data_IF_434496136019
#
_entry.id   IF_434496136019
#
_cell.length_a   1.000
_cell.length_b   1.000
_cell.length_c   1.000
_cell.angle_alpha   90.00
_cell.angle_beta   90.00
_cell.angle_gamma   90.00
#
_symmetry.space_group_name_H-M   'P 1'
#
loop_
_entity.id
_entity.type
_entity.pdbx_description
1 polymer ?
#
# COMPACT_ATOMS: atom_id res chain seq x y z
N UNK A 1 5.22 16.84 -11.99
CA UNK A 1 4.94 15.33 -11.95
C UNK A 1 4.12 15.07 -12.65
N UNK A 2 4.32 13.98 -13.44
CA UNK A 2 3.56 12.95 -14.65
C UNK A 2 2.90 11.95 -14.14
N UNK A 3 1.60 12.22 -15.16
CA UNK A 3 0.18 11.37 -14.94
C UNK A 3 -0.24 11.25 -13.26
N UNK A 4 -0.10 11.65 -12.28
CA UNK A 4 -0.80 11.37 -11.23
C UNK A 4 -1.95 11.12 -10.96
N UNK A 5 -2.50 10.03 -10.05
CA UNK A 5 -3.96 9.45 -9.93
C UNK A 5 -4.77 10.45 -9.30
N UNK A 6 -5.80 11.04 -9.73
CA UNK A 6 -6.35 11.81 -9.44
C UNK A 6 -7.58 11.77 -8.54
N UNK A 7 -7.69 11.96 -7.83
CA UNK A 7 -9.27 11.92 -6.84
C UNK A 7 -9.82 13.25 -6.19
N UNK A 8 -11.02 13.37 -5.59
CA UNK A 8 -11.73 14.21 -5.41
C UNK A 8 -12.39 14.17 -4.23
N UNK A 9 -12.48 12.69 -3.80
CA UNK A 9 -12.93 12.60 -2.47
C UNK A 9 -12.14 11.80 -1.39
N UNK A 10 -11.93 10.38 -2.22
CA UNK A 10 -11.06 9.18 -1.32
C UNK A 10 -10.54 8.62 -2.03
N UNK A 11 -9.52 8.13 -1.88
CA UNK A 11 -8.70 7.33 -2.38
C UNK A 11 -7.79 5.62 -1.92
N UNK A 12 -8.42 4.49 -2.17
CA UNK A 12 -7.83 3.24 -1.91
C UNK A 12 -7.26 2.71 -2.88
N UNK A 13 -6.12 2.28 -2.69
CA UNK A 13 -4.85 1.53 -3.22
C UNK A 13 -4.74 0.32 -2.63
N UNK A 14 -4.75 -0.93 -3.31
CA UNK A 14 -4.23 -2.31 -2.63
C UNK A 14 -3.43 -2.66 -3.95
N UNK A 15 -2.58 -3.40 -3.47
CA UNK A 15 -1.36 -3.90 -4.00
C UNK A 15 -1.84 -5.16 -4.13
N UNK A 16 -1.71 -6.29 -4.70
CA UNK A 16 -2.41 -8.15 -4.74
C UNK A 16 -0.26 -8.40 -5.18
N UNK A 17 0.39 -9.26 -4.22
CA UNK A 17 0.98 -9.96 -4.38
C UNK A 17 1.03 -11.44 -5.40
N UNK A 18 0.77 -11.97 -6.14
CA UNK A 18 0.17 -13.07 -7.00
C UNK A 18 0.92 -13.42 -7.24
N UNK A 19 0.68 -14.84 -7.27
CA UNK A 19 2.09 -15.45 -8.06
C UNK A 19 1.43 -16.66 -8.97
N UNK A 20 2.02 -16.72 -10.24
CA UNK A 20 1.38 -18.31 -10.85
C UNK A 20 2.46 -19.44 -11.46
N UNK A 21 1.41 -20.39 -11.27
CA UNK A 21 2.22 -21.61 -11.68
C UNK A 21 1.79 -21.79 -12.95
N UNK A 22 2.54 -23.06 -13.73
CA UNK A 22 1.80 -23.32 -15.02
C UNK A 22 0.61 -24.33 -15.24
N UNK A 23 -0.04 -23.42 -16.30
CA UNK A 23 -1.43 -23.55 -16.56
C UNK A 23 -2.55 -22.43 -15.50
N UNK A 24 -1.90 -21.68 -15.65
CA UNK A 24 -2.68 -20.28 -14.98
C UNK A 24 -3.55 -20.64 -13.84
N UNK A 25 -2.43 -20.97 -12.70
CA UNK A 25 -2.89 -21.25 -11.56
C UNK A 25 -2.10 -20.48 -10.55
N UNK A 26 -3.16 -20.22 -9.50
CA UNK A 26 -2.50 -19.43 -8.44
C UNK A 26 -1.77 -20.16 -7.86
N UNK A 27 -0.31 -19.09 -7.39
CA UNK A 27 0.58 -19.67 -6.57
C UNK A 27 0.45 -18.22 -5.42
N UNK A 28 -0.02 -19.00 -4.36
CA UNK A 28 0.44 -18.02 -2.92
C UNK A 28 1.86 -18.09 -2.99
N UNK A 29 1.83 -16.42 -2.49
CA UNK A 29 3.15 -16.07 -2.07
C UNK A 29 3.73 -16.03 -0.62
N UNK A 30 4.60 -16.12 -0.44
CA UNK A 30 5.16 -16.23 1.27
C UNK A 30 6.14 -14.81 1.07
N UNK A 31 5.86 -13.66 0.97
CA UNK A 31 6.64 -12.73 0.67
C UNK A 31 5.94 -11.35 1.90
N UNK A 32 7.73 -10.90 2.47
CA UNK A 32 7.52 -10.50 2.86
C UNK A 32 7.31 -8.71 2.42
N UNK A 33 6.42 -7.89 2.45
CA UNK A 33 6.14 -6.72 1.71
C UNK A 33 6.22 -5.49 2.45
N UNK A 34 6.54 -4.41 2.42
CA UNK A 34 6.56 -3.07 2.57
C UNK A 34 6.22 -2.02 1.37
N UNK A 35 5.12 -1.22 1.63
CA UNK A 35 5.24 0.00 0.30
C UNK A 35 5.03 0.91 1.48
N UNK A 36 5.30 2.43 0.51
CA UNK A 36 5.74 3.54 0.91
C UNK A 36 4.45 4.64 0.19
N UNK A 37 3.70 5.06 0.21
CA UNK A 37 2.83 6.12 -0.71
C UNK A 37 2.90 7.32 -0.48
N UNK A 38 3.40 8.46 -1.61
CA UNK A 38 3.47 9.88 -1.33
C UNK A 38 1.83 10.24 -2.20
N UNK A 39 1.25 11.54 -1.60
CA UNK A 39 0.07 12.35 -2.01
C UNK A 39 0.19 13.74 -1.66
N UNK A 40 -0.87 14.13 -2.55
CA UNK A 40 -1.06 15.35 -1.91
C UNK A 40 -2.61 15.93 -1.95
N UNK A 41 -2.90 15.98 -0.91
CA UNK A 41 -4.02 16.68 -0.53
C UNK A 41 -4.53 18.15 -0.33
N UNK A 42 -5.46 18.47 -0.55
CA UNK A 42 -6.10 20.23 0.12
C UNK A 42 -6.33 19.91 1.93
N UNK A 43 -6.23 20.83 2.56
CA UNK A 43 -6.70 21.14 3.50
C UNK A 43 -7.57 21.79 3.68
N UNK A 44 -8.15 21.33 5.25
CA UNK A 44 -7.87 20.42 6.28
C UNK A 44 -7.71 18.60 6.01
N UNK A 45 -6.24 18.15 6.20
CA UNK A 45 -6.73 16.82 6.71
C UNK A 45 -6.42 16.12 7.79
N UNK A 46 -7.04 15.13 8.20
CA UNK A 46 -6.88 13.98 9.55
C UNK A 46 -5.44 14.32 9.82
N UNK A 47 -5.05 14.37 11.05
CA UNK A 47 -3.77 13.88 11.75
C UNK A 47 -3.50 12.58 11.51
N UNK A 48 -2.59 12.42 11.14
CA UNK A 48 -1.88 10.55 10.76
C UNK A 48 -1.53 9.94 12.07
N UNK A 49 -2.10 8.73 11.90
CA UNK A 49 -1.33 7.59 13.23
C UNK A 49 -0.17 7.88 13.30
N UNK A 50 0.36 7.85 14.29
CA UNK A 50 1.76 7.73 14.97
C UNK A 50 2.37 6.72 14.17
N UNK A 51 3.64 6.68 13.74
CA UNK A 51 4.34 5.38 13.52
C UNK A 51 4.89 4.57 14.32
N UNK A 52 4.68 3.18 14.19
CA UNK A 52 4.85 2.25 15.53
C UNK A 52 6.02 2.00 15.26
N UNK A 53 6.68 1.63 16.77
CA UNK A 53 7.79 1.78 17.56
C UNK A 53 8.48 0.58 16.86
N UNK A 54 9.98 0.20 16.64
CA UNK A 54 10.29 -0.59 16.11
C UNK A 54 10.12 -2.28 16.53
N UNK A 55 9.93 -2.03 17.80
CA UNK A 55 8.98 -3.73 18.17
C UNK A 55 8.17 -4.13 17.68
N UNK A 56 7.28 -3.04 17.45
CA UNK A 56 6.20 -3.11 16.64
C UNK A 56 5.57 -3.36 15.31
N UNK A 57 7.18 -3.41 14.47
CA UNK A 57 7.09 -3.08 12.97
C UNK A 57 8.05 -4.41 12.75
N UNK A 58 8.71 -5.62 13.89
CA UNK A 58 8.79 -6.83 13.59
C UNK A 58 8.07 -7.97 13.35
N UNK A 59 6.66 -7.65 13.18
CA UNK A 59 5.61 -8.28 13.42
C UNK A 59 4.96 -8.51 11.32
N UNK A 60 5.56 -9.37 10.52
CA UNK A 60 5.08 -10.05 9.70
C UNK A 60 5.08 -11.12 9.33
#
# INVERSE_FOLDING_TARGET
ITDPIRFERDLKVTIQALGWRAGGRYLPLQDDIASVAYWYQAEPHAPFPALPGKDGLEVN
#
